data_IF_671822057060
#
_entry.id   IF_671822057060
#
_cell.length_a   1.000
_cell.length_b   1.000
_cell.length_c   1.000
_cell.angle_alpha   90.00
_cell.angle_beta   90.00
_cell.angle_gamma   90.00
#
_symmetry.space_group_name_H-M   'P 1'
#
loop_
_entity.id
_entity.type
_entity.pdbx_description
1 polymer ?
#
# COMPACT_ATOMS: atom_id res chain seq x y z
N UNK A 1 1.38 6.10 -24.85
CA UNK A 1 1.05 6.14 -22.94
C UNK A 1 2.58 6.63 -22.71
N UNK A 2 2.46 7.31 -21.59
CA UNK A 2 3.21 8.37 -21.47
C UNK A 2 3.88 7.52 -20.21
N UNK A 3 5.35 7.81 -20.14
CA UNK A 3 6.27 7.36 -19.68
C UNK A 3 5.84 8.20 -18.25
N UNK A 4 5.81 9.14 -18.51
CA UNK A 4 5.26 9.89 -17.05
C UNK A 4 4.19 9.93 -16.09
N UNK A 5 3.41 8.39 -16.59
CA UNK A 5 1.66 7.95 -16.08
C UNK A 5 2.85 6.96 -14.94
N UNK A 6 3.66 6.39 -15.80
CA UNK A 6 4.10 4.94 -14.98
C UNK A 6 5.16 5.48 -13.91
N UNK A 7 6.23 6.85 -14.38
CA UNK A 7 6.37 7.11 -13.05
C UNK A 7 5.68 7.72 -11.80
N UNK A 8 4.77 8.74 -11.86
CA UNK A 8 4.02 9.43 -11.08
C UNK A 8 3.49 8.49 -10.02
N UNK A 9 2.92 6.95 -10.93
CA UNK A 9 2.67 6.11 -10.48
C UNK A 9 3.67 5.24 -8.94
N UNK A 10 4.47 5.29 -10.02
CA UNK A 10 5.95 5.01 -8.80
C UNK A 10 6.33 5.52 -7.88
N UNK A 11 6.92 6.79 -7.95
CA UNK A 11 6.48 8.35 -7.12
C UNK A 11 5.22 7.93 -6.24
N UNK A 12 3.91 7.82 -6.41
CA UNK A 12 2.84 7.92 -5.30
C UNK A 12 3.08 6.77 -3.92
N UNK A 13 3.37 5.65 -5.30
CA UNK A 13 3.63 4.53 -4.61
C UNK A 13 4.44 4.34 -3.27
N UNK A 14 5.72 4.65 -3.64
CA UNK A 14 6.97 4.29 -2.88
C UNK A 14 6.75 5.90 -1.90
N UNK A 15 6.42 6.90 -2.17
CA UNK A 15 6.26 8.04 -1.37
C UNK A 15 5.38 7.32 0.06
N UNK A 16 3.94 6.73 -0.48
CA UNK A 16 2.96 6.61 0.80
C UNK A 16 4.30 5.48 1.47
N UNK A 17 4.72 4.12 0.83
CA UNK A 17 5.42 3.33 2.02
C UNK A 17 6.60 4.28 2.41
N UNK A 18 7.25 5.35 2.17
CA UNK A 18 8.37 5.99 3.10
C UNK A 18 7.40 6.78 4.50
N UNK A 19 6.45 7.54 3.69
CA UNK A 19 5.68 7.98 4.79
C UNK A 19 5.20 7.04 5.98
N UNK A 20 4.56 6.05 5.49
CA UNK A 20 4.12 5.23 6.32
C UNK A 20 4.96 4.44 7.17
N UNK A 21 6.67 3.83 6.75
CA UNK A 21 7.75 3.93 7.85
C UNK A 21 8.03 4.88 8.69
N UNK A 22 7.85 5.68 8.16
CA UNK A 22 8.56 6.96 9.16
C UNK A 22 7.65 7.54 9.54
N UNK A 23 6.39 8.22 9.82
CA UNK A 23 5.54 8.75 10.43
C UNK A 23 5.37 8.19 11.64
N UNK A 24 4.85 6.54 11.27
CA UNK A 24 4.23 6.32 13.15
C UNK A 24 5.62 6.15 14.28
N UNK A 25 6.92 6.11 13.65
CA UNK A 25 7.87 6.19 14.89
C UNK A 25 7.96 7.96 15.73
N UNK A 26 7.71 8.61 14.60
CA UNK A 26 7.85 10.24 14.64
C UNK A 26 6.94 10.23 15.85
N UNK A 27 5.57 9.82 15.26
CA UNK A 27 4.23 10.32 15.82
C UNK A 27 4.01 9.91 17.10
N UNK A 28 4.93 8.43 17.38
CA UNK A 28 4.85 8.08 18.84
C UNK A 28 5.47 8.75 19.62
N UNK A 29 7.13 9.17 19.34
CA UNK A 29 7.96 9.85 19.34
C UNK A 29 7.74 11.44 20.11
N UNK A 30 6.66 12.26 19.41
CA UNK A 30 6.06 13.28 19.86
C UNK A 30 5.34 12.97 20.49
N UNK A 31 4.45 11.84 20.82
CA UNK A 31 3.74 11.87 21.88
C UNK A 31 3.75 11.06 23.00
N UNK A 32 5.34 10.86 23.42
CA UNK A 32 5.98 10.87 24.95
C UNK A 32 5.74 11.64 25.60
N UNK A 33 5.21 12.52 25.37
CA UNK A 33 4.92 13.66 26.39
C UNK A 33 3.48 14.07 27.56
N UNK A 34 3.13 12.66 27.68
CA UNK A 34 1.91 12.47 28.16
C UNK A 34 1.67 12.58 29.47
N UNK A 35 1.44 12.93 30.65
CA UNK A 35 1.73 13.64 31.76
C UNK A 35 0.87 11.73 32.53
N UNK A 36 0.31 11.31 31.51
CA UNK A 36 -0.20 9.98 32.36
C UNK A 36 0.35 8.58 31.78
N UNK A 37 1.28 8.99 31.23
CA UNK A 37 2.41 7.70 31.10
C UNK A 37 2.06 6.94 30.09
N UNK A 38 1.17 6.99 29.59
CA UNK A 38 0.72 6.22 28.27
C UNK A 38 1.10 6.21 26.91
N UNK A 39 2.26 5.39 26.60
CA UNK A 39 2.50 6.03 24.69
C UNK A 39 1.35 6.22 23.80
N UNK A 40 1.04 7.05 23.23
CA UNK A 40 0.23 7.77 22.49
C UNK A 40 0.63 6.36 21.34
N UNK A 41 -0.44 4.78 21.01
CA UNK A 41 -0.40 3.72 20.40
C UNK A 41 -1.06 4.58 19.43
N UNK A 42 -2.24 5.19 19.32
CA UNK A 42 -2.94 5.26 18.15
C UNK A 42 -2.73 5.87 17.10
N UNK A 43 -2.95 5.56 15.38
CA UNK A 43 -2.72 6.01 14.46
C UNK A 43 -3.47 6.79 14.05
N UNK A 44 -3.34 7.97 13.46
CA UNK A 44 -3.72 9.13 12.48
C UNK A 44 -4.66 8.39 11.71
N UNK A 45 -5.94 8.49 11.68
CA UNK A 45 -7.04 7.45 10.49
C UNK A 45 -6.95 8.06 9.07
N UNK A 46 -6.80 9.86 9.48
CA UNK A 46 -6.29 10.50 8.13
C UNK A 46 -5.42 10.06 7.40
N UNK A 47 -4.33 10.15 8.06
CA UNK A 47 -2.83 9.58 7.44
C UNK A 47 -3.24 8.42 6.99
N UNK A 48 -3.17 7.49 7.83
CA UNK A 48 -3.54 5.68 7.38
C UNK A 48 -4.06 5.96 5.78
N UNK A 49 -5.44 6.64 6.06
CA UNK A 49 -6.36 6.10 4.81
C UNK A 49 -5.29 7.11 3.90
N UNK A 50 -5.17 8.68 3.69
CA UNK A 50 -3.95 8.98 2.67
C UNK A 50 -3.02 8.02 2.27
N UNK A 51 -2.25 7.06 3.05
CA UNK A 51 -1.13 5.95 2.55
C UNK A 51 -1.89 5.22 1.79
N UNK A 52 -2.79 4.18 2.19
CA UNK A 52 -3.44 3.25 1.26
C UNK A 52 -3.91 4.11 -0.05
N UNK A 53 -4.24 5.25 0.07
CA UNK A 53 -5.32 5.64 -1.15
C UNK A 53 -4.07 6.18 -2.41
N UNK A 54 -3.31 6.73 -1.83
CA UNK A 54 -1.71 6.82 -2.92
C UNK A 54 -0.99 5.62 -3.19
N UNK A 55 -1.12 4.14 -2.40
CA UNK A 55 -0.60 2.96 -2.65
C UNK A 55 -1.55 2.60 -3.63
N UNK A 56 -3.13 2.44 -3.30
CA UNK A 56 -4.02 2.44 -4.73
C UNK A 56 -3.91 2.69 -5.84
N UNK A 57 -4.17 4.51 -5.53
CA UNK A 57 -3.56 5.03 -6.84
C UNK A 57 -2.52 5.09 -8.05
N UNK A 58 -1.19 4.57 -6.93
CA UNK A 58 0.01 4.46 -7.37
C UNK A 58 0.61 3.26 -8.06
N UNK A 59 -0.35 2.57 -7.32
CA UNK A 59 -0.33 0.69 -8.19
C UNK A 59 -1.21 0.94 -9.40
N UNK A 60 -2.52 1.45 -9.84
CA UNK A 60 -3.81 1.70 -10.93
C UNK A 60 -2.51 2.55 -11.97
N UNK A 61 -1.90 3.76 -11.39
CA UNK A 61 -1.21 4.28 -12.66
C UNK A 61 -0.43 3.34 -13.21
N UNK A 62 0.57 2.56 -12.40
CA UNK A 62 1.67 1.55 -12.84
C UNK A 62 0.90 0.69 -13.34
N UNK A 63 -0.30 0.39 -13.51
CA UNK A 63 -0.84 -0.87 -14.20
C UNK A 63 -1.74 -0.13 -15.41
N UNK A 64 -2.18 1.23 -15.69
CA UNK A 64 -2.25 1.64 -16.87
C UNK A 64 -1.31 2.64 -17.81
N UNK A 65 -0.04 2.09 -17.42
CA UNK A 65 1.08 2.64 -17.92
C UNK A 65 1.66 1.23 -18.49
N UNK A 66 0.95 0.08 -17.77
CA UNK A 66 1.42 -1.42 -18.45
C UNK A 66 1.52 -1.79 -19.45
N UNK A 67 1.78 -2.35 -20.84
CA UNK A 67 1.20 -3.46 -21.38
C UNK A 67 1.14 -4.77 -20.68
N UNK A 68 -0.31 -4.75 -20.17
CA UNK A 68 -0.58 -6.39 -19.80
C UNK A 68 -1.12 -6.97 -20.84
N UNK A 69 -0.85 -8.68 -20.90
CA UNK A 69 -1.77 -9.58 -22.10
C UNK A 69 -2.93 -9.41 -21.78
N UNK A 70 -3.45 -9.03 -20.57
CA UNK A 70 -4.75 -9.32 -20.48
C UNK A 70 -5.34 -8.27 -19.11
N UNK A 71 -6.75 -8.27 -19.54
CA UNK A 71 -7.38 -7.83 -17.99
C UNK A 71 -7.16 -8.17 -17.09
N UNK A 72 -7.04 -9.98 -16.48
CA UNK A 72 -6.92 -10.51 -15.57
C UNK A 72 -5.49 -10.37 -14.97
N UNK A 73 -4.04 -10.63 -15.94
CA UNK A 73 -3.27 -10.09 -15.15
C UNK A 73 -3.05 -8.38 -15.18
N UNK A 74 -3.33 -7.46 -15.41
CA UNK A 74 -3.74 -6.12 -14.73
C UNK A 74 -4.24 -6.36 -13.68
N UNK A 75 -5.67 -7.03 -13.29
CA UNK A 75 -6.06 -7.08 -12.41
C UNK A 75 -5.22 -8.09 -11.28
N UNK A 76 -4.84 -8.77 -12.03
CA UNK A 76 -3.78 -9.72 -10.84
C UNK A 76 -2.70 -8.98 -10.01
N UNK A 77 -1.94 -7.92 -11.09
CA UNK A 77 -1.14 -7.21 -10.67
C UNK A 77 -1.46 -6.25 -9.69
N UNK A 78 -2.67 -5.14 -9.84
CA UNK A 78 -2.89 -4.31 -9.03
C UNK A 78 -3.09 -5.30 -7.96
N UNK A 79 -4.02 -6.42 -7.64
CA UNK A 79 -4.44 -7.01 -6.28
C UNK A 79 -3.01 -7.57 -5.76
N UNK A 80 -1.86 -7.90 -6.32
CA UNK A 80 -0.62 -8.03 -5.42
C UNK A 80 0.09 -6.63 -5.76
N UNK A 81 0.09 -5.38 -5.85
CA UNK A 81 0.79 -4.76 -5.52
C UNK A 81 -0.08 -3.54 -4.48
N UNK A 82 -1.17 -3.37 -4.69
CA UNK A 82 -1.75 -2.84 -3.55
C UNK A 82 -1.89 -3.73 -2.41
N UNK A 83 -2.22 -4.85 -2.21
CA UNK A 83 -2.32 -5.80 -1.07
C UNK A 83 -0.99 -5.68 -0.59
N UNK A 84 0.44 -5.84 -1.48
CA UNK A 84 1.27 -5.69 -0.65
C UNK A 84 1.60 -4.25 0.18
N UNK A 85 1.18 -2.96 -0.77
CA UNK A 85 1.75 -2.07 0.09
C UNK A 85 0.66 -1.99 1.30
N UNK A 86 -0.68 -2.13 1.28
CA UNK A 86 -1.05 -2.47 2.48
C UNK A 86 -0.98 -3.28 3.69
N UNK A 87 -0.54 -4.57 3.43
CA UNK A 87 0.34 -5.19 3.95
C UNK A 87 1.54 -4.66 5.23
N UNK A 88 2.00 -3.71 4.32
CA UNK A 88 3.29 -2.55 4.87
C UNK A 88 3.09 -1.82 5.76
N UNK A 89 2.11 -0.46 5.09
CA UNK A 89 1.41 -0.01 5.88
C UNK A 89 0.50 -0.51 7.35
N UNK A 90 -0.02 -1.60 6.91
CA UNK A 90 -0.31 -1.90 8.55
C UNK A 90 0.30 -2.04 9.61
N UNK A 91 1.69 -3.24 9.04
CA UNK A 91 2.49 -3.30 9.37
C UNK A 91 3.21 -2.48 10.24
N UNK A 92 3.80 -1.45 9.63
CA UNK A 92 4.26 0.20 10.35
C UNK A 92 3.37 0.64 11.60
N UNK A 93 2.00 0.48 10.91
CA UNK A 93 1.42 0.71 11.57
C UNK A 93 0.59 0.15 12.77
N UNK A 94 1.10 -0.87 13.05
CA UNK A 94 0.68 -2.18 14.15
C UNK A 94 -0.95 -2.57 14.34
N UNK A 95 -1.19 -3.15 12.70
CA UNK A 95 -2.95 -3.34 12.69
C UNK A 95 -2.51 -4.29 11.77
N UNK A 96 -2.60 -5.82 13.10
CA UNK A 96 -2.41 -6.94 12.28
C UNK A 96 -3.59 -7.56 11.24
N UNK A 97 -5.11 -7.11 11.53
CA UNK A 97 -5.77 -6.86 10.76
C UNK A 97 -5.64 -6.62 9.00
N UNK A 98 -5.00 -5.60 8.99
CA UNK A 98 -4.73 -4.89 8.00
C UNK A 98 -3.84 -5.31 7.66
N UNK A 99 -2.57 -6.16 8.27
CA UNK A 99 -1.58 -6.90 7.52
C UNK A 99 -2.06 -7.95 6.94
N UNK A 100 -2.65 -8.61 7.64
CA UNK A 100 -3.80 -10.33 7.11
C UNK A 100 -4.84 -9.85 5.99
N UNK A 101 -5.51 -8.78 5.76
CA UNK A 101 -6.07 -8.27 4.94
C UNK A 101 -5.36 -7.83 3.75
N UNK A 102 -4.10 -7.02 3.99
CA UNK A 102 -3.59 -6.77 3.00
C UNK A 102 -2.48 -8.06 1.93
N UNK A 103 -2.27 -9.16 2.72
CA UNK A 103 -1.63 -10.59 2.54
C UNK A 103 -2.61 -11.21 1.49
N UNK A 104 -3.70 -11.48 2.56
CA UNK A 104 -4.94 -12.05 1.31
C UNK A 104 -5.42 -11.84 -0.16
N UNK A 105 -4.98 -10.01 -0.06
CA UNK A 105 -5.37 -9.58 -0.85
C UNK A 105 -4.32 -9.80 -2.10
N UNK A 106 -2.71 -9.85 -1.83
CA UNK A 106 -2.11 -9.86 -2.50
C UNK A 106 -1.70 -11.59 -2.94
N UNK A 107 -2.26 -12.17 -1.97
CA UNK A 107 -2.47 -13.77 -2.37
C UNK A 107 -3.46 -13.70 -3.75
N UNK A 108 -4.76 -13.29 -3.61
CA UNK A 108 -5.65 -13.31 -4.53
C UNK A 108 -5.04 -12.59 -5.71
N UNK A 109 -4.37 -11.75 -6.06
CA UNK A 109 -3.67 -10.79 -6.82
C UNK A 109 -2.71 -11.69 -7.58
N UNK A 110 -1.91 -12.40 -6.87
CA UNK A 110 -1.36 -13.69 -7.10
C UNK A 110 -1.92 -14.96 -8.33
N UNK A 111 -2.78 -15.56 -7.39
CA UNK A 111 -3.61 -16.31 -8.37
C UNK A 111 -4.22 -15.85 -9.71
N UNK A 112 -4.78 -14.74 -9.56
CA UNK A 112 -5.55 -14.29 -10.81
C UNK A 112 -4.62 -14.13 -11.64
N UNK A 113 -3.44 -13.44 -11.47
CA UNK A 113 -1.69 -13.03 -12.30
C UNK A 113 -1.68 -14.17 -13.03
N UNK A 114 -1.25 -15.45 -12.41
CA UNK A 114 -0.94 -16.82 -13.02
C UNK A 114 -1.99 -17.01 -14.01
N UNK A 115 -3.11 -17.23 -13.26
CA UNK A 115 -4.30 -17.50 -14.38
C UNK A 115 -4.43 -16.91 -15.53
N UNK A 116 -4.13 -15.81 -15.53
CA UNK A 116 -3.95 -15.19 -16.95
C UNK A 116 -2.69 -15.09 -17.61
N UNK A 117 -1.90 -15.66 -17.18
CA UNK A 117 -0.67 -15.72 -17.68
C UNK A 117 -0.73 -16.99 -18.34
N UNK A 118 -1.52 -18.19 -17.58
CA UNK A 118 -1.66 -19.54 -18.13
C UNK A 118 -2.12 -19.93 -19.55
N UNK A 119 -2.38 -18.88 -20.70
CA UNK A 119 -2.88 -19.21 -21.72
C UNK A 119 -1.70 -18.85 -22.75
#
# INVERSE_FOLDING_TARGET
MNVSEKLAGGVLYTLALVLSVIRPPVDRLACTVLPSGEACTTINPFFFALYIGLVMFGSLLIALGHSFKNARTRNGWLGVSSGLGIAIIGGFSGLNEVVIFGALLATLGLLLYKLGGSK
#
